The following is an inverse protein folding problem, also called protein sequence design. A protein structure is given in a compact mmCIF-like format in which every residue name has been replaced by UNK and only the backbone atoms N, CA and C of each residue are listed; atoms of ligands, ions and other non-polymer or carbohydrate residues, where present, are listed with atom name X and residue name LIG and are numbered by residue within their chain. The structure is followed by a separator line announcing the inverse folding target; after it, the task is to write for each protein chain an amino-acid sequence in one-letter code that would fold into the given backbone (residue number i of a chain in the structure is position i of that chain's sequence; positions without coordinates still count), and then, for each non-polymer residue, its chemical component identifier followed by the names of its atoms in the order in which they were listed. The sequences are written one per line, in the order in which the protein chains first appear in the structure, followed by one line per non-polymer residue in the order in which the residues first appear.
data_IF_512682553781
#
_entry.id   IF_512682553781
#
_cell.length_a   1.000
_cell.length_b   1.000
_cell.length_c   1.000
_cell.angle_alpha   90.00
_cell.angle_beta   90.00
_cell.angle_gamma   90.00
#
_symmetry.space_group_name_H-M   'P 1'
#
loop_
_entity.id
_entity.type
_entity.pdbx_description
1 polymer ?
#
# COMPACT_ATOMS: atom_id res chain seq x y z
N UNK A 1 32.50 24.28 -47.23
CA UNK A 1 32.12 23.98 -46.14
C UNK A 1 31.92 24.36 -44.79
N UNK A 2 32.04 25.93 -44.84
CA UNK A 2 30.99 26.40 -43.58
C UNK A 2 29.23 26.04 -43.34
N UNK A 3 28.73 26.14 -44.92
CA UNK A 3 27.15 26.12 -45.31
C UNK A 3 26.84 24.68 -44.49
N UNK A 4 28.02 23.65 -44.77
CA UNK A 4 27.42 22.02 -44.55
C UNK A 4 27.61 22.23 -43.06
N UNK A 5 28.43 22.30 -42.43
CA UNK A 5 28.76 22.18 -40.92
C UNK A 5 27.22 23.41 -40.19
N UNK A 6 26.58 24.17 -40.99
CA UNK A 6 25.50 24.65 -40.07
C UNK A 6 24.45 24.36 -40.35
N UNK A 7 24.22 23.19 -41.28
CA UNK A 7 22.94 22.71 -41.64
C UNK A 7 23.50 21.43 -40.82
N UNK A 8 24.36 20.87 -40.27
CA UNK A 8 24.42 19.68 -39.40
C UNK A 8 23.96 20.08 -38.02
N UNK A 9 24.25 21.32 -37.47
CA UNK A 9 24.13 21.34 -36.25
C UNK A 9 22.91 21.91 -36.15
N UNK A 10 21.97 22.60 -37.28
CA UNK A 10 20.29 22.76 -37.03
C UNK A 10 19.46 21.59 -37.30
N UNK A 11 20.19 20.72 -37.71
CA UNK A 11 19.59 19.37 -37.84
C UNK A 11 19.91 18.67 -36.57
N UNK A 12 20.79 18.50 -36.05
CA UNK A 12 20.97 18.17 -34.36
C UNK A 12 19.93 18.51 -33.88
N UNK A 13 20.22 20.21 -33.74
CA UNK A 13 19.10 20.74 -32.55
C UNK A 13 17.73 20.60 -32.75
N UNK A 14 17.28 20.08 -34.06
CA UNK A 14 16.19 19.83 -34.45
C UNK A 14 15.91 18.53 -33.81
N UNK A 15 16.84 17.53 -34.00
CA UNK A 15 16.28 16.17 -33.43
C UNK A 15 16.69 16.29 -31.93
N UNK A 16 17.07 16.92 -31.66
CA UNK A 16 17.23 17.15 -29.90
C UNK A 16 16.03 17.65 -29.33
N UNK A 17 15.22 18.53 -30.14
CA UNK A 17 14.59 19.13 -29.57
C UNK A 17 12.86 17.91 -30.09
N UNK A 18 12.88 17.17 -30.98
CA UNK A 18 12.15 15.98 -30.87
C UNK A 18 12.50 15.15 -29.97
N UNK A 19 13.59 14.85 -29.56
CA UNK A 19 13.75 13.91 -28.45
C UNK A 19 13.22 14.75 -27.16
N UNK A 20 13.22 15.93 -26.96
CA UNK A 20 12.76 16.84 -25.72
C UNK A 20 11.25 16.41 -25.72
N UNK A 21 10.39 16.55 -26.68
CA UNK A 21 9.13 16.89 -26.86
C UNK A 21 8.59 15.23 -27.04
N UNK A 22 9.07 13.79 -26.90
CA UNK A 22 7.97 13.23 -26.79
C UNK A 22 7.57 12.67 -25.47
N UNK A 23 6.43 12.86 -25.67
CA UNK A 23 5.26 12.85 -24.75
C UNK A 23 5.72 12.03 -23.49
N UNK A 24 6.27 12.13 -22.37
CA UNK A 24 6.14 11.36 -21.39
C UNK A 24 5.19 9.96 -21.23
N UNK A 25 5.57 8.70 -21.61
CA UNK A 25 4.59 7.68 -21.94
C UNK A 25 3.49 7.66 -21.11
N UNK A 26 2.55 7.85 -21.23
CA UNK A 26 1.11 7.86 -20.64
C UNK A 26 0.96 6.84 -19.69
N UNK A 27 1.86 6.50 -18.70
CA UNK A 27 1.42 5.03 -18.15
C UNK A 27 -0.58 4.72 -18.29
N UNK A 28 -0.82 3.64 -18.79
CA UNK A 28 -1.80 3.46 -18.87
C UNK A 28 -2.19 2.44 -17.93
N UNK A 29 -3.88 2.21 -17.32
CA UNK A 29 -4.00 1.82 -16.66
C UNK A 29 -3.75 0.23 -16.71
N UNK A 30 -3.13 -0.18 -17.40
CA UNK A 30 -3.11 -1.58 -18.10
C UNK A 30 -2.33 -1.93 -17.34
N UNK A 31 -0.90 -0.70 -17.31
CA UNK A 31 -0.02 -1.14 -16.82
C UNK A 31 0.66 -0.62 -15.27
N UNK A 32 -0.68 -0.20 -14.72
CA UNK A 32 -0.91 0.09 -12.87
C UNK A 32 -0.47 -0.87 -12.04
N UNK A 33 0.38 -0.55 -11.26
CA UNK A 33 0.28 -0.90 -10.40
C UNK A 33 -0.77 -2.22 -9.60
N UNK A 34 -1.61 -3.14 -9.19
CA UNK A 34 -2.74 -3.56 -8.63
C UNK A 34 -2.17 -3.91 -7.19
N UNK A 35 -3.27 -3.11 -6.41
CA UNK A 35 -2.59 -3.69 -4.58
C UNK A 35 -4.29 -4.35 -4.29
N UNK A 36 -3.89 -5.14 -3.22
CA UNK A 36 -5.17 -6.29 -2.84
C UNK A 36 -5.00 -5.17 -1.62
N UNK A 37 -6.78 -4.77 -1.80
CA UNK A 37 -6.73 -4.02 -0.71
C UNK A 37 -7.19 -5.08 0.41
N UNK A 38 -6.75 -5.12 1.47
CA UNK A 38 -7.01 -5.49 2.62
C UNK A 38 -7.00 -7.05 2.54
N UNK A 39 -6.62 -7.53 1.58
CA UNK A 39 -6.35 -8.84 0.82
C UNK A 39 -7.09 -9.28 -0.88
N UNK A 40 -7.98 -7.82 -1.21
CA UNK A 40 -8.72 -7.92 -2.18
C UNK A 40 -9.32 -8.82 -2.61
N UNK A 41 -9.79 -9.71 -1.49
CA UNK A 41 -10.75 -10.73 -1.64
C UNK A 41 -11.91 -11.00 -0.53
N UNK A 42 -12.40 -9.94 0.14
CA UNK A 42 -12.76 -9.59 1.33
C UNK A 42 -13.93 -9.97 1.31
N UNK A 43 -14.87 -10.28 0.27
CA UNK A 43 -16.20 -10.55 0.01
C UNK A 43 -16.53 -11.91 -0.33
N UNK A 44 -15.46 -13.25 -0.42
CA UNK A 44 -14.97 -14.52 -0.46
C UNK A 44 -14.61 -14.91 0.67
N UNK A 45 -13.53 -14.47 1.03
CA UNK A 45 -13.14 -15.07 2.05
C UNK A 45 -12.74 -14.48 3.63
N UNK A 46 -13.28 -13.24 3.31
CA UNK A 46 -13.06 -12.69 4.77
C UNK A 46 -11.60 -11.37 4.39
N UNK A 47 -11.76 -9.81 5.10
CA UNK A 47 -10.52 -9.50 5.32
C UNK A 47 -9.41 -10.07 5.91
N UNK A 48 -8.09 -9.67 5.51
CA UNK A 48 -6.88 -9.84 5.92
C UNK A 48 -6.58 -11.56 6.13
N UNK A 49 -7.16 -12.33 5.81
CA UNK A 49 -6.81 -14.15 5.72
C UNK A 49 -5.76 -14.51 4.41
N UNK A 50 -5.78 -15.56 4.36
CA UNK A 50 -4.32 -16.18 3.66
C UNK A 50 -5.47 -16.54 2.62
N UNK A 51 -6.31 -17.31 2.92
CA UNK A 51 -7.08 -17.72 1.71
C UNK A 51 -7.51 -16.06 0.59
N UNK A 52 -7.53 -15.00 1.03
CA UNK A 52 -7.75 -13.84 0.37
C UNK A 52 -6.93 -13.54 -0.14
N UNK A 53 -5.79 -13.47 0.64
CA UNK A 53 -4.06 -13.26 -0.27
C UNK A 53 -3.66 -13.80 -1.21
N UNK A 54 -3.80 -15.22 -0.92
CA UNK A 54 -3.81 -16.28 -2.15
C UNK A 54 -4.48 -16.03 -3.33
N UNK A 55 -5.73 -15.90 -3.15
CA UNK A 55 -6.88 -15.72 -4.15
C UNK A 55 -6.34 -14.09 -4.90
N UNK A 56 -5.98 -13.46 -4.36
CA UNK A 56 -5.45 -12.17 -4.88
C UNK A 56 -4.30 -12.55 -5.83
N UNK A 57 -3.36 -13.17 -5.35
CA UNK A 57 -1.92 -13.53 -6.11
C UNK A 57 -2.17 -14.58 -7.67
N UNK A 58 -3.74 -15.44 -7.02
CA UNK A 58 -3.85 -16.19 -8.21
C UNK A 58 -4.32 -15.49 -9.65
N UNK A 59 -5.00 -13.80 -8.95
CA UNK A 59 -5.77 -13.01 -10.16
C UNK A 59 -4.79 -11.65 -10.03
N UNK A 60 -3.58 -12.08 -10.44
CA UNK A 60 -2.35 -10.75 -10.44
C UNK A 60 -2.78 -9.66 -9.78
N UNK A 61 -2.45 -9.98 -8.72
CA UNK A 61 -2.06 -8.83 -7.56
C UNK A 61 -0.61 -8.74 -7.75
N UNK A 62 -0.14 -7.45 -7.64
CA UNK A 62 1.43 -7.01 -7.72
C UNK A 62 1.61 -6.99 -5.88
N UNK A 63 0.54 -6.27 -5.27
CA UNK A 63 0.76 -5.84 -4.02
C UNK A 63 -0.24 -6.48 -2.86
N UNK A 64 0.48 -6.97 -1.81
CA UNK A 64 -0.85 -7.60 -0.77
C UNK A 64 -0.27 -6.74 0.41
N UNK A 65 -1.84 -5.43 0.74
CA UNK A 65 -2.34 -4.78 1.45
C UNK A 65 -3.03 -5.15 2.85
N UNK A 66 -2.37 -5.01 4.12
CA UNK A 66 -2.98 -5.01 5.36
C UNK A 66 -2.57 -3.98 6.34
N UNK A 67 -3.80 -4.11 6.73
CA UNK A 67 -3.83 -3.18 7.96
C UNK A 67 -3.14 -4.07 9.33
N UNK A 68 -2.67 -3.01 10.59
CA UNK A 68 -1.78 -3.83 11.81
C UNK A 68 -2.60 -3.15 12.80
N UNK A 69 -2.67 -4.20 14.00
CA UNK A 69 -3.11 -3.76 15.26
C UNK A 69 -2.22 -4.92 16.01
N UNK A 70 -1.69 -4.37 17.14
CA UNK A 70 -1.15 -5.15 18.19
C UNK A 70 -2.42 -5.99 19.41
N UNK A 71 -1.88 -7.30 19.44
CA UNK A 71 -2.77 -8.29 20.42
C UNK A 71 -2.61 -7.30 21.78
N UNK A 72 -3.09 -8.13 23.17
CA UNK A 72 -2.66 -7.78 23.85
C UNK A 72 -1.15 -8.45 24.52
N UNK A 73 -0.12 -7.95 25.19
CA UNK A 73 1.16 -8.52 25.55
C UNK A 73 0.79 -9.81 26.32
N UNK A 74 1.93 -10.54 25.52
CA UNK A 74 2.13 -11.91 26.70
C UNK A 74 3.39 -12.34 27.36
N UNK A 75 3.51 -12.72 27.94
CA UNK A 75 5.18 -12.88 28.58
C UNK A 75 5.34 -14.16 27.66
N UNK A 76 4.57 -14.86 26.92
CA UNK A 76 5.52 -16.40 26.46
C UNK A 76 5.97 -15.61 25.00
N UNK A 77 5.26 -14.51 24.68
CA UNK A 77 5.94 -13.87 22.93
C UNK A 77 7.13 -12.93 23.49
N UNK A 78 8.46 -13.60 22.85
CA UNK A 78 9.70 -13.16 23.08
C UNK A 78 10.18 -11.89 23.32
N UNK A 79 9.45 -11.31 23.14
CA UNK A 79 9.69 -9.29 23.50
C UNK A 79 8.35 -9.28 24.36
N UNK A 80 7.56 -10.01 25.15
CA UNK A 80 6.38 -9.22 26.19
C UNK A 80 5.70 -8.30 25.10
N UNK A 81 5.39 -8.03 23.72
CA UNK A 81 5.27 -7.01 22.89
C UNK A 81 3.28 -7.21 22.55
N UNK A 82 2.82 -8.62 22.52
CA UNK A 82 1.74 -9.09 21.66
C UNK A 82 2.01 -9.04 20.97
N UNK A 83 1.50 -9.55 19.50
CA UNK A 83 1.73 -10.45 18.29
C UNK A 83 1.24 -8.86 17.32
N UNK A 84 1.65 -8.87 16.13
CA UNK A 84 0.86 -7.75 15.36
C UNK A 84 0.27 -8.67 14.72
N UNK A 85 -1.37 -8.35 14.36
CA UNK A 85 -2.04 -8.91 13.96
C UNK A 85 -2.03 -7.92 12.48
N UNK A 86 -2.91 -8.87 10.81
CA UNK A 86 -3.23 -8.12 10.22
C UNK A 86 -5.23 -7.91 10.45
N UNK A 87 -5.32 -6.80 10.56
CA UNK A 87 -6.58 -6.49 10.82
C UNK A 87 -6.90 -4.80 10.31
N UNK A 88 -7.88 -4.27 9.91
CA UNK A 88 -8.45 -2.75 9.56
C UNK A 88 -8.89 -2.23 10.76
N UNK A 89 -9.48 -3.05 11.72
CA UNK A 89 -10.67 -2.14 12.65
C UNK A 89 -9.29 -2.53 14.18
N UNK A 90 -9.76 -1.23 15.38
CA UNK A 90 -9.03 -2.00 16.51
C UNK A 90 -9.75 -2.75 17.39
N UNK A 91 -10.92 -3.68 16.59
CA UNK A 91 -11.90 -4.30 17.52
C UNK A 91 -12.05 -5.74 15.88
N UNK A 92 -12.43 -6.43 16.65
CA UNK A 92 -12.68 -8.25 16.33
C UNK A 92 -13.98 -7.98 15.82
N UNK A 93 -15.00 -6.91 15.94
CA UNK A 93 -16.51 -7.28 16.15
C UNK A 93 -16.81 -7.36 14.37
N UNK A 94 -16.66 -6.28 13.50
CA UNK A 94 -17.06 -6.36 12.22
C UNK A 94 -16.73 -7.29 10.92
N UNK A 95 -15.62 -7.91 11.65
CA UNK A 95 -15.44 -8.77 10.87
C UNK A 95 -15.29 -10.76 11.23
N UNK A 96 -15.36 -10.92 12.28
CA UNK A 96 -15.44 -11.81 12.69
C UNK A 96 -16.23 -12.17 13.87
N UNK A 97 -16.38 -13.62 14.31
CA UNK A 97 -17.51 -13.65 15.05
C UNK A 97 -16.96 -13.95 16.39
N UNK A 98 -15.76 -13.37 17.16
CA UNK A 98 -15.37 -12.20 18.16
C UNK A 98 -15.49 -11.36 18.51
N UNK A 99 -15.19 -10.22 19.54
CA UNK A 99 -15.97 -9.08 19.82
C UNK A 99 -14.93 -8.68 20.68
N UNK A 100 -14.40 -7.24 20.54
CA UNK A 100 -13.90 -6.32 21.65
C UNK A 100 -12.93 -5.78 21.24
N UNK A 101 -12.00 -5.20 22.00
CA UNK A 101 -10.43 -4.55 21.21
C UNK A 101 -9.28 -5.49 21.01
N UNK A 102 -8.80 -5.74 20.10
CA UNK A 102 -7.65 -6.56 19.64
C UNK A 102 -6.31 -6.71 20.59
N UNK A 103 -6.21 -5.26 21.11
CA UNK A 103 -5.42 -4.94 22.29
C UNK A 103 -5.28 -5.55 23.64
N UNK A 104 -7.02 -6.21 23.90
CA UNK A 104 -7.87 -7.01 24.78
C UNK A 104 -7.30 -8.69 24.77
N UNK A 105 -7.01 -8.93 23.65
CA UNK A 105 -6.82 -10.60 23.28
C UNK A 105 -5.56 -11.13 22.82
N UNK A 106 -4.98 -12.48 23.18
CA UNK A 106 -4.04 -12.86 23.05
C UNK A 106 -4.46 -13.30 21.83
N UNK A 107 -2.54 -13.28 21.67
CA UNK A 107 -3.10 -14.22 20.23
C UNK A 107 -3.10 -15.45 19.59
N UNK A 108 -2.99 -16.28 20.97
CA UNK A 108 -3.41 -17.54 20.72
C UNK A 108 -4.74 -17.56 20.80
N UNK A 109 -5.49 -16.74 21.80
CA UNK A 109 -7.05 -16.72 21.98
C UNK A 109 -7.80 -16.73 20.66
N UNK A 110 -7.06 -15.55 19.92
CA UNK A 110 -8.07 -15.00 18.51
C UNK A 110 -7.29 -16.17 17.62
N UNK A 111 -6.44 -16.93 17.42
CA UNK A 111 -6.08 -17.72 16.71
C UNK A 111 -6.95 -18.83 16.82
N UNK A 112 -7.14 -19.52 18.00
CA UNK A 112 -7.87 -20.96 18.19
C UNK A 112 -9.70 -20.66 17.89
N UNK A 113 -9.85 -18.99 18.71
CA UNK A 113 -11.73 -19.11 18.73
C UNK A 113 -12.01 -18.13 17.33
N UNK A 114 -11.17 -17.49 16.99
CA UNK A 114 -12.03 -16.64 16.14
C UNK A 114 -11.94 -16.96 14.80
N UNK A 115 -12.89 -16.65 13.83
CA UNK A 115 -13.39 -17.13 12.47
C UNK A 115 -13.86 -15.84 11.59
N UNK A 116 -13.38 -15.34 10.79
CA UNK A 116 -13.76 -14.41 9.63
C UNK A 116 -15.22 -14.58 9.54
N UNK A 117 -16.04 -13.74 9.67
CA UNK A 117 -17.61 -13.73 9.19
C UNK A 117 -18.35 -14.61 8.16
N UNK A 118 -17.34 -13.86 6.93
CA UNK A 118 -17.14 -14.75 5.81
C UNK A 118 -15.90 -15.57 5.53
N UNK A 119 -16.42 -16.87 5.12
CA UNK A 119 -15.41 -17.82 4.55
C UNK A 119 -15.02 -18.34 5.75
N UNK A 120 -15.22 -17.97 6.93
CA UNK A 120 -14.92 -18.52 8.42
C UNK A 120 -12.84 -18.77 8.64
N UNK A 121 -12.67 -17.82 7.91
CA UNK A 121 -11.14 -18.40 8.17
C UNK A 121 -10.31 -18.05 8.97
N UNK A 122 -9.41 -18.28 9.28
CA UNK A 122 -8.46 -17.65 10.88
C UNK A 122 -8.03 -16.54 10.26
N UNK A 123 -7.84 -15.40 11.17
CA UNK A 123 -6.68 -14.39 11.05
C UNK A 123 -5.37 -14.75 10.77
N UNK A 124 -4.55 -14.02 10.60
CA UNK A 124 -3.17 -14.18 10.24
C UNK A 124 -2.11 -12.73 11.11
N UNK A 125 -0.95 -13.21 11.90
CA UNK A 125 0.03 -12.34 11.85
C UNK A 125 0.72 -11.49 10.56
N UNK A 126 1.37 -10.25 10.73
CA UNK A 126 2.07 -9.61 10.14
C UNK A 126 3.49 -10.78 9.26
N UNK A 127 4.17 -11.05 10.44
CA UNK A 127 4.88 -12.59 10.30
C UNK A 127 4.47 -13.17 9.00
N UNK A 128 3.51 -13.82 9.00
CA UNK A 128 2.42 -15.14 8.13
C UNK A 128 2.83 -14.16 6.83
N UNK A 129 2.08 -13.15 6.99
CA UNK A 129 1.60 -12.10 5.50
C UNK A 129 3.27 -11.78 4.86
N UNK A 130 4.31 -11.06 5.69
CA UNK A 130 5.60 -10.87 5.16
C UNK A 130 6.35 -12.14 4.41
N UNK A 131 6.05 -13.39 5.17
CA UNK A 131 6.49 -15.01 4.97
C UNK A 131 6.42 -15.14 3.35
N UNK A 132 4.45 -14.59 3.45
CA UNK A 132 3.78 -15.56 2.14
C UNK A 132 4.75 -14.30 1.01
N UNK A 133 4.29 -12.82 1.09
CA UNK A 133 5.23 -12.15 0.23
C UNK A 133 6.48 -12.25 -0.25
N UNK A 134 7.24 -12.82 0.36
CA UNK A 134 8.58 -13.10 0.29
C UNK A 134 8.32 -14.55 -0.79
N UNK A 135 7.65 -15.33 -0.49
CA UNK A 135 7.61 -16.67 -1.14
C UNK A 135 7.07 -16.56 -2.29
N UNK A 136 6.36 -15.23 -2.83
CA UNK A 136 5.39 -15.84 -4.23
C UNK A 136 6.03 -14.60 -4.73
N UNK A 137 7.11 -13.31 -4.51
CA UNK A 137 7.65 -12.23 -4.59
C UNK A 137 6.52 -11.15 -5.25
N UNK A 138 6.21 -10.66 -3.68
CA UNK A 138 5.08 -10.24 -3.56
C UNK A 138 5.62 -8.79 -2.62
N UNK A 139 5.08 -7.65 -3.12
CA UNK A 139 5.40 -6.36 -2.06
C UNK A 139 4.33 -6.33 -1.02
N UNK A 140 4.49 -5.97 -0.31
CA UNK A 140 3.74 -6.13 1.15
C UNK A 140 3.40 -4.79 1.40
N UNK A 141 2.13 -4.06 1.54
CA UNK A 141 1.46 -3.20 1.93
C UNK A 141 1.43 -2.78 2.99
N UNK A 142 1.90 -1.88 4.16
CA UNK A 142 0.98 -1.90 5.80
C UNK A 142 0.46 -0.47 5.97
N UNK A 143 -0.51 -0.62 6.66
CA UNK A 143 -1.09 0.50 7.18
C UNK A 143 -0.92 0.32 8.23
N UNK A 144 -0.71 1.29 9.27
CA UNK A 144 -0.24 1.87 10.07
C UNK A 144 -1.51 2.39 10.76
N UNK A 145 -2.84 1.28 11.54
CA UNK A 145 -3.50 2.17 11.99
C UNK A 145 -3.27 2.78 13.72
N UNK A 146 -2.55 2.12 14.61
CA UNK A 146 -2.14 3.19 15.81
C UNK A 146 -1.54 4.20 15.55
N UNK A 147 -1.87 5.33 15.67
CA UNK A 147 -1.51 6.97 15.99
C UNK A 147 -0.28 6.55 16.85
N UNK A 148 0.14 5.51 17.81
CA UNK A 148 1.02 6.08 18.45
C UNK A 148 1.23 4.50 18.63
N UNK A 149 2.49 4.62 18.88
CA UNK A 149 3.16 3.31 19.00
C UNK A 149 4.32 3.13 20.28
N UNK A 150 4.87 2.38 20.47
CA UNK A 150 6.01 2.65 21.77
C UNK A 150 7.05 2.16 20.92
N UNK A 151 8.46 2.44 21.46
CA UNK A 151 10.03 2.24 20.86
C UNK A 151 10.23 0.43 20.16
N UNK A 152 9.57 0.09 21.34
CA UNK A 152 9.45 -1.33 21.62
C UNK A 152 8.58 -1.20 20.55
N UNK A 153 7.23 -1.51 20.35
CA UNK A 153 6.50 -1.86 19.24
C UNK A 153 6.66 -1.54 18.01
N UNK A 154 7.87 -0.34 17.71
CA UNK A 154 8.59 0.33 16.63
C UNK A 154 9.64 -0.88 16.52
N UNK A 155 10.17 -1.40 17.36
CA UNK A 155 11.68 -1.82 16.83
C UNK A 155 10.99 -3.32 16.49
N UNK A 156 10.20 -3.81 17.35
CA UNK A 156 9.37 -5.09 17.18
C UNK A 156 8.91 -5.45 15.44
N UNK A 157 8.13 -4.14 14.54
CA UNK A 157 7.31 -4.41 13.48
C UNK A 157 8.70 -3.73 12.71
N UNK A 158 9.75 -2.80 12.41
CA UNK A 158 11.18 -3.20 11.71
C UNK A 158 11.53 -4.58 11.60
N UNK A 159 12.00 -4.97 12.75
CA UNK A 159 12.57 -6.14 12.71
C UNK A 159 11.55 -7.26 12.18
N UNK A 160 10.41 -7.22 12.10
CA UNK A 160 9.64 -8.20 10.88
C UNK A 160 9.99 -7.70 9.57
N UNK A 161 9.83 -6.85 9.56
CA UNK A 161 10.24 -6.31 7.97
C UNK A 161 10.93 -5.98 7.30
N UNK A 162 12.28 -5.47 8.02
CA UNK A 162 13.65 -4.56 7.26
C UNK A 162 14.39 -5.47 6.36
N UNK A 163 14.22 -6.97 6.19
CA UNK A 163 14.23 -7.29 5.02
C UNK A 163 13.51 -7.93 3.76
N UNK A 164 12.65 -7.27 3.84
CA UNK A 164 11.52 -8.09 2.72
C UNK A 164 11.24 -6.24 1.80
N UNK A 165 10.56 -6.83 1.17
CA UNK A 165 9.94 -5.85 -0.04
C UNK A 165 8.28 -5.17 0.70
N UNK A 166 8.42 -4.01 1.36
CA UNK A 166 7.74 -3.68 1.90
C UNK A 166 7.22 -2.15 1.65
N UNK A 167 5.78 -1.90 2.01
CA UNK A 167 5.35 -0.33 1.78
C UNK A 167 4.94 -0.35 2.89
N UNK A 168 5.90 1.08 3.89
CA UNK A 168 5.22 1.10 5.36
C UNK A 168 4.42 2.62 4.91
N UNK A 169 2.33 2.17 5.12
CA UNK A 169 1.51 3.59 5.31
C UNK A 169 1.24 3.88 6.33
N UNK A 170 0.88 5.12 6.45
CA UNK A 170 -0.06 6.31 7.33
C UNK A 170 -0.53 7.36 7.12
N UNK A 171 -1.73 7.45 7.74
CA UNK A 171 -2.47 9.35 7.46
C UNK A 171 -1.80 10.25 7.92
N UNK A 172 -1.35 10.97 7.96
CA UNK A 172 -0.69 12.38 7.99
C UNK A 172 -0.87 12.63 9.86
N UNK A 173 -1.78 12.35 10.43
CA UNK A 173 -1.74 12.30 11.19
C UNK A 173 -1.24 11.44 12.57
N UNK A 174 -0.58 10.41 11.61
CA UNK A 174 -0.12 9.50 12.28
C UNK A 174 1.82 9.00 12.07
N UNK A 175 2.27 10.06 11.04
CA UNK A 175 3.30 10.26 10.40
C UNK A 175 4.48 10.65 11.01
N UNK A 176 4.21 11.20 12.32
CA UNK A 176 4.72 12.35 13.47
C UNK A 176 5.26 11.35 14.26
N UNK A 177 3.95 10.18 14.67
CA UNK A 177 4.56 9.36 15.94
C UNK A 177 4.77 7.90 15.30
N UNK A 178 4.08 6.75 15.11
CA UNK A 178 4.25 5.45 14.98
C UNK A 178 5.44 5.30 13.51
N UNK A 179 4.92 6.14 12.24
CA UNK A 179 6.01 6.02 11.26
C UNK A 179 7.43 6.71 11.63
N UNK A 180 7.40 7.93 11.97
CA UNK A 180 8.83 7.98 12.20
C UNK A 180 9.39 7.20 13.31
N UNK A 181 9.13 6.55 13.96
CA UNK A 181 9.77 5.68 15.06
C UNK A 181 9.91 4.61 14.04
N UNK A 182 9.48 4.07 13.38
CA UNK A 182 10.28 2.99 12.10
C UNK A 182 11.05 3.93 11.08
N UNK A 183 11.24 4.48 10.73
CA UNK A 183 11.83 5.29 9.50
C UNK A 183 12.91 5.84 10.94
N UNK A 184 13.59 5.99 11.82
CA UNK A 184 14.46 6.73 12.14
C UNK A 184 15.22 4.88 12.72
N UNK A 185 14.65 3.80 12.82
CA UNK A 185 15.42 2.61 12.72
C UNK A 185 15.80 2.21 11.81
N UNK A 186 15.22 2.63 10.62
CA UNK A 186 15.35 2.12 9.17
C UNK A 186 16.77 3.01 8.88
N UNK A 187 16.23 4.08 8.65
CA UNK A 187 17.70 5.19 8.56
C UNK A 187 19.30 4.91 9.44
N UNK A 188 19.22 4.27 10.57
CA UNK A 188 20.09 3.90 11.08
C UNK A 188 21.07 2.34 10.56
N UNK A 189 20.11 1.59 9.80
CA UNK A 189 20.57 0.45 9.11
C UNK A 189 21.05 0.83 7.90
N UNK A 190 21.79 -0.36 7.19
CA UNK A 190 22.21 -0.09 5.92
C UNK A 190 21.52 -1.04 4.58
N UNK A 191 20.14 -1.37 5.06
CA UNK A 191 19.09 -2.45 4.37
C UNK A 191 18.26 -1.55 3.92
N UNK A 192 17.76 -0.69 4.03
CA UNK A 192 16.94 0.61 3.58
C UNK A 192 16.24 0.40 1.84
N UNK A 193 15.42 -1.27 2.87
CA UNK A 193 14.28 -1.69 2.19
C UNK A 193 12.92 -1.22 2.12
N UNK A 194 12.67 -0.60 3.04
CA UNK A 194 10.97 -0.08 3.20
C UNK A 194 11.22 1.14 2.13
N UNK A 195 9.62 1.34 1.98
CA UNK A 195 9.17 2.28 1.17
C UNK A 195 8.50 2.80 2.04
N UNK A 196 8.06 4.31 2.05
CA UNK A 196 6.75 5.15 2.82
C UNK A 196 6.29 5.73 1.96
N UNK A 197 4.76 5.31 2.49
CA UNK A 197 3.62 5.99 1.84
C UNK A 197 2.85 7.02 2.58
N UNK A 198 2.35 8.20 2.18
CA UNK A 198 1.25 9.05 2.75
C UNK A 198 0.07 8.64 2.56
N UNK A 199 -1.33 8.18 3.22
CA UNK A 199 -2.53 8.08 2.74
C UNK A 199 -3.16 9.55 3.08
N UNK A 200 -4.28 9.57 2.23
CA UNK A 200 -5.23 10.91 2.18
C UNK A 200 -6.45 10.65 1.59
N UNK A 201 -7.50 10.79 2.49
CA UNK A 201 -8.72 10.49 1.57
C UNK A 201 -9.20 11.78 0.95
N UNK A 202 -8.94 12.86 1.53
CA UNK A 202 -9.28 14.07 1.13
C UNK A 202 -10.00 15.13 1.88
N UNK A 203 -10.70 14.36 2.83
CA UNK A 203 -11.84 14.89 3.76
C UNK A 203 -11.47 15.95 4.51
N UNK A 204 -9.56 16.28 4.96
CA UNK A 204 -8.99 17.32 6.05
C UNK A 204 -8.53 18.15 5.02
N UNK A 205 -8.65 17.57 3.26
CA UNK A 205 -7.65 18.70 2.46
C UNK A 205 -6.70 17.68 1.76
N UNK A 206 -6.04 18.31 1.01
CA UNK A 206 -4.73 17.43 0.01
C UNK A 206 -3.51 17.93 1.04
N UNK A 207 -2.33 16.99 1.14
CA UNK A 207 -1.15 17.24 1.83
C UNK A 207 -0.25 18.04 0.73
N UNK A 208 0.61 19.04 0.55
CA UNK A 208 1.33 19.69 -0.50
C UNK A 208 2.43 18.41 -0.81
N UNK A 209 3.29 19.24 -2.11
CA UNK A 209 3.63 17.95 -2.95
C UNK A 209 5.32 17.72 -1.66
N UNK A 210 5.63 18.82 -0.86
CA UNK A 210 6.33 19.45 0.33
C UNK A 210 6.38 18.12 1.49
N UNK A 211 4.77 17.79 1.71
CA UNK A 211 4.46 16.88 3.08
C UNK A 211 4.65 15.56 3.15
N UNK A 212 4.19 15.36 1.27
CA UNK A 212 4.45 14.00 0.62
C UNK A 212 5.83 13.41 0.76
N UNK A 213 6.75 14.37 -0.15
CA UNK A 213 7.95 14.23 -0.41
C UNK A 213 9.14 13.75 1.03
N UNK A 214 8.40 14.76 2.41
CA UNK A 214 9.42 14.48 3.85
C UNK A 214 9.11 12.66 4.40
N UNK A 215 7.36 12.27 3.73
CA UNK A 215 7.26 10.87 4.19
C UNK A 215 8.38 10.55 2.93
N UNK A 216 7.77 9.77 1.63
CA UNK A 216 8.58 9.15 0.83
C UNK A 216 7.87 9.66 -0.54
N UNK A 217 8.40 8.61 -1.59
CA UNK A 217 7.61 9.00 -2.71
C UNK A 217 6.54 8.28 -3.16
N UNK A 218 5.46 7.77 -1.83
CA UNK A 218 4.44 7.22 -2.48
C UNK A 218 3.51 7.71 -1.65
N UNK A 219 2.17 7.64 -2.88
CA UNK A 219 1.12 8.85 -2.05
C UNK A 219 -0.19 8.44 -2.73
N UNK A 220 -0.97 7.34 -1.54
CA UNK A 220 -2.12 7.17 -1.77
C UNK A 220 -3.29 7.84 -1.43
N UNK A 221 -4.13 8.28 -2.48
CA UNK A 221 -4.99 9.34 -2.41
C UNK A 221 -6.97 8.57 -3.10
N UNK A 222 -7.65 9.04 -2.18
CA UNK A 222 -8.70 8.67 -2.15
C UNK A 222 -9.35 9.55 -3.92
N UNK A 223 -10.34 8.88 -4.28
CA UNK A 223 -10.96 9.21 -5.71
C UNK A 223 -11.36 10.42 -5.64
N UNK A 224 -11.73 11.41 -4.57
CA UNK A 224 -11.72 12.23 -4.62
C UNK A 224 -11.20 13.43 -5.08
N UNK A 225 -10.06 12.78 -5.75
CA UNK A 225 -8.83 13.80 -5.87
C UNK A 225 -8.94 14.84 -7.14
N UNK A 226 -8.36 15.63 -7.49
CA UNK A 226 -8.82 16.56 -8.79
C UNK A 226 -7.63 16.12 -9.61
N UNK A 227 -8.34 16.04 -11.03
CA UNK A 227 -7.00 15.75 -12.00
C UNK A 227 -5.99 16.97 -12.07
N UNK A 228 -6.14 18.24 -11.79
CA UNK A 228 -5.03 19.42 -11.54
C UNK A 228 -4.40 18.72 -10.36
N UNK A 229 -4.82 18.32 -9.48
CA UNK A 229 -3.71 18.05 -8.19
C UNK A 229 -3.07 16.58 -8.50
N UNK A 230 -3.90 15.51 -9.07
CA UNK A 230 -3.52 14.56 -9.51
C UNK A 230 -2.12 14.89 -10.46
N UNK A 231 -2.25 15.73 -11.69
CA UNK A 231 -0.94 16.49 -12.92
C UNK A 231 -0.14 17.12 -11.49
N UNK A 232 -0.07 17.76 -10.56
CA UNK A 232 0.93 18.20 -9.68
C UNK A 232 1.71 17.32 -9.04
N UNK A 233 0.84 16.04 -8.55
CA UNK A 233 1.75 15.26 -7.68
C UNK A 233 2.86 14.29 -9.33
N UNK A 234 2.38 14.12 -10.21
CA UNK A 234 2.87 13.41 -10.88
C UNK A 234 4.01 14.11 -11.71
N UNK A 235 3.38 15.39 -11.91
CA UNK A 235 4.64 16.29 -12.31
C UNK A 235 6.11 16.62 -11.19
N UNK A 236 5.77 16.06 -9.89
CA UNK A 236 6.57 16.31 -8.94
C UNK A 236 7.01 15.10 -8.86
N UNK A 237 6.94 14.09 -9.82
CA UNK A 237 8.12 12.52 -9.73
C UNK A 237 7.01 11.79 -8.45
N UNK A 238 5.52 12.27 -7.49
CA UNK A 238 5.15 11.54 -6.65
C UNK A 238 4.55 9.92 -7.47
N UNK A 239 4.71 9.02 -6.77
CA UNK A 239 3.97 7.65 -7.49
C UNK A 239 2.82 7.88 -6.52
N UNK A 240 1.43 8.47 -7.61
CA UNK A 240 0.04 8.18 -6.81
C UNK A 240 -0.41 6.84 -6.86
N UNK A 241 -0.90 6.27 -5.68
CA UNK A 241 -1.68 4.95 -5.84
C UNK A 241 -3.16 5.43 -6.09
N UNK A 242 -4.32 5.44 -6.41
CA UNK A 242 -5.62 5.89 -6.31
C UNK A 242 -6.60 4.76 -5.24
N UNK A 243 -7.17 4.93 -4.53
CA UNK A 243 -8.28 4.30 -3.49
C UNK A 243 -9.33 4.58 -3.25
N UNK A 244 -10.03 3.91 -3.10
CA UNK A 244 -10.70 2.41 -2.92
C UNK A 244 -11.40 1.89 -4.52
N UNK A 245 -11.03 1.25 -5.39
CA UNK A 245 -11.95 0.57 -6.52
C UNK A 245 -12.60 -0.68 -6.36
N UNK A 246 -14.23 -0.11 -6.18
CA UNK A 246 -15.16 -1.78 -5.38
C UNK A 246 -15.99 -1.49 -6.67
N UNK A 247 -16.36 -0.70 -7.52
CA UNK A 247 -17.31 -0.48 -8.73
C UNK A 247 -16.39 -0.17 -10.00
N UNK A 248 -17.04 -0.35 -11.43
CA UNK A 248 -17.03 -0.31 -12.91
C UNK A 248 -16.81 1.34 -13.09
N UNK A 249 -17.26 1.80 -11.80
CA UNK A 249 -17.21 3.62 -12.10
C UNK A 249 -16.41 4.18 -11.57
N UNK A 250 -15.84 3.25 -10.51
CA UNK A 250 -14.71 3.86 -9.58
C UNK A 250 -12.85 3.45 -10.47
N UNK A 251 -13.13 2.40 -11.15
CA UNK A 251 -12.22 1.70 -12.38
C UNK A 251 -11.80 2.28 -13.22
N UNK A 252 -13.42 2.73 -13.92
CA UNK A 252 -13.12 4.13 -15.02
C UNK A 252 -12.57 5.31 -14.31
N UNK A 253 -13.15 5.86 -13.21
CA UNK A 253 -12.56 6.69 -12.66
C UNK A 253 -11.06 7.24 -12.66
N UNK A 254 -10.41 5.90 -11.72
CA UNK A 254 -8.83 5.55 -11.64
C UNK A 254 -8.50 5.62 -13.54
N UNK A 255 -8.87 5.21 -14.19
CA UNK A 255 -8.22 4.93 -15.78
C UNK A 255 -8.30 6.60 -16.32
N UNK A 256 -9.16 7.34 -15.93
CA UNK A 256 -8.96 8.78 -16.28
C UNK A 256 -8.47 9.50 -15.53
N UNK A 257 -7.41 9.39 -14.39
CA UNK A 257 -6.86 9.71 -13.62
C UNK A 257 -5.26 9.48 -14.08
N UNK A 258 -5.28 8.20 -14.35
CA UNK A 258 -3.95 7.53 -14.78
C UNK A 258 -2.85 7.69 -13.75
N UNK A 259 -3.13 6.64 -12.85
CA UNK A 259 -2.46 6.72 -11.74
C UNK A 259 -1.00 5.64 -11.84
N UNK A 260 -0.14 6.04 -10.52
CA UNK A 260 1.03 4.75 -10.65
C UNK A 260 0.31 3.13 -10.06
N UNK A 261 -0.80 3.17 -9.25
CA UNK A 261 -1.48 1.75 -9.23
C UNK A 261 -2.66 2.16 -8.58
N UNK A 262 -3.47 1.36 -8.06
CA UNK A 262 -4.67 1.51 -8.00
C UNK A 262 -5.24 0.27 -7.08
N UNK A 263 -5.34 0.88 -6.13
CA UNK A 263 -5.73 -0.33 -4.53
C UNK A 263 -7.79 -0.85 -4.44
N UNK A 264 -7.85 -2.04 -4.65
CA UNK A 264 -9.50 -2.39 -5.38
C UNK A 264 -9.45 -3.02 -4.16
N UNK A 265 -10.75 -3.45 -3.85
CA UNK A 265 -11.32 -4.17 -2.63
C UNK A 265 -11.90 -6.01 -3.38
N UNK A 266 -11.73 -6.23 -4.73
CA UNK A 266 -11.75 -7.08 -5.74
C UNK A 266 -10.61 -7.19 -6.96
N UNK A 267 -9.78 -7.78 -6.54
CA UNK A 267 -8.80 -7.92 -7.58
C UNK A 267 -8.89 -8.76 -8.93
N UNK A 268 -9.68 -9.88 -8.54
CA UNK A 268 -10.35 -10.39 -9.79
C UNK A 268 -11.26 -10.10 -10.89
N UNK A 269 -12.39 -9.46 -10.09
CA UNK A 269 -12.88 -8.44 -10.86
C UNK A 269 -12.83 -7.09 -11.36
N UNK A 270 -11.58 -6.55 -10.96
CA UNK A 270 -10.78 -5.28 -11.18
C UNK A 270 -10.28 -6.51 -12.58
N UNK A 271 -9.19 -6.98 -12.61
CA UNK A 271 -8.70 -7.75 -13.71
C UNK A 271 -9.66 -7.64 -15.23
N UNK A 272 -10.51 -8.51 -14.43
CA UNK A 272 -12.06 -8.86 -15.78
C UNK A 272 -12.07 -7.79 -16.31
N UNK A 273 -12.07 -6.45 -15.52
CA UNK A 273 -12.39 -5.51 -16.06
C UNK A 273 -11.23 -4.99 -16.88
N UNK A 274 -10.58 -4.90 -16.96
CA UNK A 274 -9.06 -4.10 -17.23
C UNK A 274 -9.03 -4.74 -18.55
N UNK A 275 -8.86 -6.21 -18.91
CA UNK A 275 -8.33 -7.34 -19.47
C UNK A 275 -9.89 -6.72 -20.87
N UNK A 276 -10.41 -6.33 -20.62
CA UNK A 276 -12.08 -5.87 -21.38
C UNK A 276 -11.49 -4.24 -22.06
N UNK A 277 -10.22 -3.61 -21.93
CA UNK A 277 -9.83 -2.32 -21.86
C UNK A 277 -9.16 -2.47 -22.86
N UNK A 278 -8.70 -3.23 -23.49
CA UNK A 278 -7.83 -3.55 -24.54
C UNK A 278 -8.02 -4.69 -26.05
#
# INVERSE_FOLDING_TARGET
MRYAVRALEALIAILAAFILLAPAAQANILDAIVVAHRAGATIKFGEGTMASYEYSVKHDADVLDGDIHWTKDSPNDSDNLGSILVIHDSTLDRITNCSGKVSSWLWSSIRDKCRTDIGKQPLIRLKTLIAYGDSVDKQVAIGLKNSTITDAQAKQLWNTIKYSDVQLEAPASRVSGALNKVKKLDAADTHHRIKYALVCTGADGWPSVSEVKSVGMYFHAGLSISSSRMKTYKDAGIKVFLFTGKTVDDYERMAALNPYGVVVDNVAKFQDWRDRQT
#
